data_IF_698318346439
#
_entry.id   IF_698318346439
#
_cell.length_a   1.000
_cell.length_b   1.000
_cell.length_c   1.000
_cell.angle_alpha   90.00
_cell.angle_beta   90.00
_cell.angle_gamma   90.00
#
_symmetry.space_group_name_H-M   'P 1'
#
loop_
_entity.id
_entity.type
_entity.pdbx_description
1 polymer ?
#
# COMPACT_ATOMS: atom_id res chain seq x y z
N UNK A 1 -23.29 -8.80 -37.15
CA UNK A 1 -22.52 -8.59 -36.07
C UNK A 1 -20.90 -7.65 -36.59
N UNK A 2 -20.58 -6.74 -36.31
CA UNK A 2 -19.26 -6.26 -37.29
C UNK A 2 -18.14 -6.53 -36.63
N UNK A 3 -16.55 -7.01 -37.41
CA UNK A 3 -15.68 -7.46 -36.93
C UNK A 3 -14.78 -6.50 -35.89
N UNK A 4 -15.28 -6.42 -34.55
CA UNK A 4 -14.90 -5.51 -33.78
C UNK A 4 -13.19 -5.57 -32.89
N UNK A 5 -12.70 -6.29 -34.13
CA UNK A 5 -11.08 -6.94 -33.71
C UNK A 5 -10.04 -5.97 -34.00
N UNK A 6 -10.30 -5.15 -34.58
CA UNK A 6 -9.43 -4.91 -35.60
C UNK A 6 -8.99 -2.85 -35.10
N UNK A 7 -10.00 -2.45 -34.19
CA UNK A 7 -9.69 -0.67 -33.68
C UNK A 7 -8.32 -0.96 -32.76
N UNK A 8 -7.40 -0.02 -33.51
CA UNK A 8 -5.85 0.30 -32.93
C UNK A 8 -5.87 1.62 -32.35
N UNK A 9 -6.31 1.79 -30.96
CA UNK A 9 -6.28 3.25 -30.50
C UNK A 9 -4.92 3.61 -31.09
N UNK A 10 -3.63 3.49 -30.98
CA UNK A 10 -2.61 3.89 -31.35
C UNK A 10 -2.38 5.36 -32.38
N UNK A 11 -4.37 4.90 -33.13
CA UNK A 11 -4.09 5.49 -34.69
C UNK A 11 -5.18 6.09 -34.32
N UNK A 12 -5.55 6.49 -33.46
CA UNK A 12 -6.97 7.40 -33.07
C UNK A 12 -6.28 8.85 -32.55
N UNK A 13 -6.40 10.21 -32.67
CA UNK A 13 -6.11 11.43 -32.15
C UNK A 13 -7.09 11.71 -31.07
N UNK A 14 -6.07 11.99 -30.09
CA UNK A 14 -6.36 12.43 -28.79
C UNK A 14 -7.96 12.99 -28.59
N UNK A 15 -8.49 13.97 -29.95
CA UNK A 15 -9.71 14.39 -29.51
C UNK A 15 -11.04 13.91 -29.76
N UNK A 16 -10.96 12.21 -30.90
CA UNK A 16 -11.98 11.47 -31.08
C UNK A 16 -12.15 10.60 -29.74
N UNK A 17 -11.04 10.48 -29.45
CA UNK A 17 -11.18 9.34 -27.84
C UNK A 17 -11.59 10.79 -27.03
N UNK A 18 -11.25 11.79 -27.00
CA UNK A 18 -12.16 12.70 -26.09
C UNK A 18 -13.75 12.72 -26.32
N UNK A 19 -14.13 12.49 -27.74
CA UNK A 19 -15.33 13.10 -28.02
C UNK A 19 -15.85 11.64 -27.74
N UNK A 20 -15.35 10.84 -27.84
CA UNK A 20 -15.78 9.33 -28.08
C UNK A 20 -16.21 9.10 -25.95
N UNK A 21 -15.11 9.45 -25.53
CA UNK A 21 -15.17 9.38 -23.43
C UNK A 21 -16.50 10.15 -23.39
N UNK A 22 -16.28 11.36 -23.40
CA UNK A 22 -17.71 11.96 -23.54
C UNK A 22 -19.24 11.40 -23.96
N UNK A 23 -19.16 10.72 -25.04
CA UNK A 23 -20.06 10.14 -25.54
C UNK A 23 -20.49 9.02 -24.81
N UNK A 24 -19.44 8.30 -24.63
CA UNK A 24 -19.50 7.05 -23.87
C UNK A 24 -19.83 7.77 -21.90
N UNK A 25 -19.61 8.61 -21.40
CA UNK A 25 -19.82 9.34 -20.23
C UNK A 25 -21.63 9.16 -20.06
N UNK A 26 -22.09 10.26 -21.15
CA UNK A 26 -23.86 10.08 -21.58
C UNK A 26 -24.50 9.10 -21.52
N UNK A 27 -24.14 8.24 -22.26
CA UNK A 27 -24.40 6.70 -21.93
C UNK A 27 -25.22 6.69 -20.69
N UNK A 28 -24.10 6.54 -19.72
CA UNK A 28 -24.39 6.27 -17.98
C UNK A 28 -25.04 6.85 -17.48
N UNK A 29 -24.59 8.86 -17.33
CA UNK A 29 -25.09 9.71 -17.14
C UNK A 29 -25.77 10.53 -17.75
N UNK A 30 -26.82 10.18 -18.07
CA UNK A 30 -27.80 10.90 -19.25
C UNK A 30 -27.91 12.33 -18.75
N UNK A 31 -28.41 12.63 -17.09
CA UNK A 31 -28.77 13.96 -17.04
C UNK A 31 -27.57 14.81 -17.41
N UNK A 32 -27.86 15.78 -17.99
CA UNK A 32 -26.68 16.85 -18.43
C UNK A 32 -26.30 17.88 -17.39
N UNK A 33 -27.49 18.29 -16.39
CA UNK A 33 -26.89 18.69 -15.07
C UNK A 33 -26.17 18.20 -14.37
N UNK A 34 -26.02 16.78 -13.99
CA UNK A 34 -25.31 15.89 -13.32
C UNK A 34 -23.58 15.74 -14.22
N UNK A 35 -23.63 15.35 -15.43
CA UNK A 35 -22.74 15.43 -16.18
C UNK A 35 -21.83 17.07 -16.53
N UNK A 36 -22.57 17.98 -16.51
CA UNK A 36 -22.00 19.32 -16.26
C UNK A 36 -21.23 19.70 -15.31
N UNK A 37 -21.99 19.04 -13.92
CA UNK A 37 -21.64 19.72 -12.40
C UNK A 37 -20.14 18.38 -12.44
N UNK A 38 -19.95 17.27 -12.93
CA UNK A 38 -18.85 16.76 -12.90
C UNK A 38 -18.14 17.06 -13.88
N UNK A 39 -18.17 17.65 -15.03
CA UNK A 39 -17.22 18.45 -15.54
C UNK A 39 -16.22 19.72 -14.49
N UNK A 40 -17.39 20.30 -14.81
CA UNK A 40 -16.67 21.45 -13.71
C UNK A 40 -15.72 20.99 -12.20
N UNK A 41 -16.50 20.10 -11.94
CA UNK A 41 -15.81 19.35 -10.64
C UNK A 41 -13.99 18.93 -11.11
N UNK A 42 -14.11 18.34 -12.19
CA UNK A 42 -13.06 18.16 -12.87
C UNK A 42 -11.89 19.33 -13.86
N UNK A 43 -12.11 20.07 -13.33
CA UNK A 43 -11.73 21.72 -14.15
C UNK A 43 -12.06 22.02 -15.08
N UNK A 44 -13.60 21.83 -15.51
CA UNK A 44 -14.14 22.73 -16.38
C UNK A 44 -13.81 22.15 -18.32
N UNK A 45 -15.04 22.13 -19.14
CA UNK A 45 -14.83 22.62 -20.33
C UNK A 45 -13.30 22.92 -20.74
N UNK A 46 -12.79 21.85 -21.67
CA UNK A 46 -11.19 22.65 -22.21
C UNK A 46 -10.07 22.10 -21.14
N UNK A 47 -10.22 21.86 -19.86
CA UNK A 47 -9.04 21.79 -19.01
C UNK A 47 -8.62 20.32 -19.31
N UNK A 48 -7.48 20.61 -19.46
CA UNK A 48 -6.94 18.83 -19.17
C UNK A 48 -6.71 17.84 -19.00
N UNK A 49 -7.44 18.43 -17.79
CA UNK A 49 -7.72 17.21 -16.71
C UNK A 49 -9.06 16.17 -17.18
N UNK A 50 -10.38 17.12 -17.57
CA UNK A 50 -11.27 16.79 -18.06
C UNK A 50 -11.38 16.06 -19.74
N UNK A 51 -10.14 16.74 -20.61
CA UNK A 51 -10.11 15.58 -21.41
C UNK A 51 -9.22 14.85 -21.63
N UNK A 52 -8.20 14.13 -20.44
CA UNK A 52 -7.57 13.13 -19.67
C UNK A 52 -8.89 11.98 -19.42
N UNK A 53 -9.35 12.24 -18.80
CA UNK A 53 -10.72 11.63 -18.03
C UNK A 53 -11.32 11.27 -19.40
N UNK A 54 -11.73 11.75 -20.28
CA UNK A 54 -12.63 11.52 -21.40
C UNK A 54 -12.34 10.17 -22.44
N UNK A 55 -10.38 10.79 -22.80
CA UNK A 55 -9.53 9.89 -22.97
C UNK A 55 -9.61 8.75 -22.53
N UNK A 56 -9.35 8.61 -21.09
CA UNK A 56 -9.28 7.32 -20.13
C UNK A 56 -10.86 6.50 -20.52
N UNK A 57 -11.59 6.83 -20.34
CA UNK A 57 -12.92 6.07 -20.60
C UNK A 57 -13.24 5.90 -22.18
N UNK A 58 -12.68 6.77 -23.27
CA UNK A 58 -12.66 5.85 -24.11
C UNK A 58 -11.76 4.89 -24.48
N UNK A 59 -10.49 4.93 -23.87
CA UNK A 59 -9.51 3.72 -23.85
C UNK A 59 -10.17 2.73 -23.15
N UNK A 60 -10.67 2.60 -22.18
CA UNK A 60 -11.24 1.58 -21.78
C UNK A 60 -12.79 0.78 -22.06
N UNK A 61 -13.31 1.95 -22.67
CA UNK A 61 -14.57 1.44 -23.74
C UNK A 61 -13.94 0.54 -24.64
N UNK A 62 -12.85 0.92 -25.61
CA UNK A 62 -12.41 -0.25 -26.19
C UNK A 62 -11.66 -1.16 -25.59
N UNK A 63 -11.13 -1.13 -24.40
CA UNK A 63 -10.79 -1.91 -24.13
C UNK A 63 -11.71 -3.70 -23.83
N UNK A 64 -12.70 -2.94 -23.28
CA UNK A 64 -13.94 -3.63 -22.93
C UNK A 64 -15.02 -4.41 -24.25
N UNK A 65 -14.67 -3.74 -25.31
CA UNK A 65 -15.49 -4.13 -26.18
C UNK A 65 -14.56 -5.26 -26.97
N UNK A 66 -12.78 -5.37 -27.16
CA UNK A 66 -11.92 -6.38 -27.28
C UNK A 66 -12.21 -7.18 -25.93
N UNK A 67 -12.84 -7.32 -24.93
CA UNK A 67 -12.74 -8.45 -23.62
C UNK A 67 -11.77 -8.81 -22.91
N UNK A 68 -10.82 -7.27 -22.74
CA UNK A 68 -9.23 -7.30 -22.17
C UNK A 68 -10.23 -6.63 -20.96
N UNK A 69 -11.51 -5.84 -20.93
CA UNK A 69 -11.77 -5.41 -19.76
C UNK A 69 -13.33 -5.59 -19.38
N UNK A 70 -13.72 -5.97 -17.93
CA UNK A 70 -14.59 -6.74 -17.46
C UNK A 70 -15.76 -5.19 -17.49
N UNK A 71 -15.30 -4.06 -17.53
CA UNK A 71 -16.17 -2.59 -17.60
C UNK A 71 -15.42 -1.41 -18.93
N UNK A 72 -16.06 -0.74 -18.89
CA UNK A 72 -15.58 0.22 -19.47
C UNK A 72 -15.23 1.95 -18.61
N UNK A 73 -15.58 1.84 -17.14
CA UNK A 73 -15.15 2.85 -16.34
C UNK A 73 -14.50 1.93 -15.53
N UNK A 74 -13.85 0.78 -15.16
CA UNK A 74 -13.06 0.52 -14.34
C UNK A 74 -11.37 0.69 -15.45
N UNK A 75 -10.85 1.03 -14.79
CA UNK A 75 -9.35 1.17 -15.27
C UNK A 75 -8.68 1.24 -14.43
N UNK A 76 -7.10 0.71 -14.66
CA UNK A 76 -5.75 1.46 -13.80
C UNK A 76 -5.87 3.10 -13.85
N UNK A 77 -5.89 3.73 -12.35
CA UNK A 77 -6.86 4.87 -12.32
C UNK A 77 -7.60 5.54 -11.87
N UNK A 78 -8.70 4.69 -12.39
CA UNK A 78 -10.22 4.62 -11.57
C UNK A 78 -10.51 3.75 -10.31
N UNK A 79 -9.93 3.75 -9.11
CA UNK A 79 -10.31 3.38 -8.31
C UNK A 79 -11.38 3.62 -7.49
N UNK A 80 -12.81 3.47 -7.73
CA UNK A 80 -13.84 3.69 -6.31
C UNK A 80 -13.27 2.81 -5.22
N UNK A 81 -13.22 3.88 -3.94
CA UNK A 81 -13.21 3.26 -2.98
C UNK A 81 -15.21 3.73 -2.18
N UNK A 82 -15.39 2.76 -2.06
CA UNK A 82 -17.12 3.23 -1.24
C UNK A 82 -16.76 4.04 -0.39
N UNK A 83 -17.16 5.27 0.42
CA UNK A 83 -17.66 5.93 1.57
C UNK A 83 -18.78 5.68 1.95
N UNK A 84 -18.30 5.08 3.54
CA UNK A 84 -19.77 4.26 3.86
C UNK A 84 -19.53 5.69 4.80
N UNK A 85 -20.94 6.60 4.50
CA UNK A 85 -21.76 7.78 5.74
C UNK A 85 -23.24 7.69 5.28
N UNK A 86 -24.09 6.76 6.07
CA UNK A 86 -25.28 6.14 6.11
C UNK A 86 -25.53 5.58 5.14
N UNK A 87 -27.47 5.13 4.95
CA UNK A 87 -27.65 4.23 4.50
C UNK A 87 -28.08 4.38 2.93
N UNK A 88 -27.40 5.51 2.40
CA UNK A 88 -27.81 5.81 0.53
C UNK A 88 -26.54 5.41 -0.12
N UNK A 89 -26.77 5.32 -1.53
CA UNK A 89 -25.48 4.86 -2.29
C UNK A 89 -25.36 5.95 -3.18
N UNK A 90 -24.49 6.85 -2.98
CA UNK A 90 -24.44 8.17 -3.45
C UNK A 90 -23.18 7.83 -4.50
N UNK A 91 -23.10 7.35 -5.69
CA UNK A 91 -22.12 7.26 -6.48
C UNK A 91 -21.34 8.60 -7.36
N UNK A 92 -20.57 9.00 -5.78
CA UNK A 92 -20.16 9.94 -6.49
C UNK A 92 -18.30 10.21 -5.49
N UNK A 93 -17.64 9.18 -6.46
CA UNK A 93 -16.34 9.01 -6.13
C UNK A 93 -15.59 9.99 -7.00
N UNK A 94 -14.75 11.37 -6.18
CA UNK A 94 -13.36 11.62 -6.72
C UNK A 94 -12.38 11.58 -7.45
N UNK A 95 -12.14 11.37 -8.45
CA UNK A 95 -10.97 11.17 -8.93
C UNK A 95 -9.58 11.30 -7.86
N UNK A 96 -9.14 9.90 -7.61
CA UNK A 96 -7.96 9.81 -7.21
C UNK A 96 -6.79 10.29 -7.82
N UNK A 97 -7.16 10.45 -9.18
CA UNK A 97 -6.26 10.89 -10.34
C UNK A 97 -5.58 12.43 -9.84
N UNK A 98 -6.02 13.33 -9.15
CA UNK A 98 -5.49 14.35 -8.45
C UNK A 98 -4.68 14.77 -7.41
N UNK A 99 -4.67 13.37 -6.25
CA UNK A 99 -3.93 13.17 -5.81
C UNK A 99 -2.08 13.11 -6.07
N UNK A 100 -1.92 13.29 -7.16
CA UNK A 100 -0.92 12.60 -7.68
C UNK A 100 0.46 14.52 -8.22
N UNK A 101 -0.54 15.07 -7.84
CA UNK A 101 -0.23 16.59 -7.65
C UNK A 101 0.41 17.08 -6.24
N UNK A 102 0.21 16.22 -5.43
CA UNK A 102 0.83 16.40 -4.35
C UNK A 102 1.63 15.62 -3.47
N UNK A 103 1.89 14.39 -4.05
CA UNK A 103 2.06 13.07 -3.58
C UNK A 103 3.24 12.70 -3.97
N UNK A 104 4.89 13.06 -3.70
CA UNK A 104 5.81 11.86 -4.16
C UNK A 104 6.45 10.68 -3.38
N UNK A 105 5.30 10.58 -3.11
CA UNK A 105 5.22 9.45 -1.73
C UNK A 105 4.94 8.02 -2.39
N UNK A 106 4.50 8.10 -3.43
CA UNK A 106 3.61 6.87 -3.87
C UNK A 106 4.31 6.08 -5.81
N UNK A 107 5.50 6.42 -6.07
CA UNK A 107 4.94 6.54 -7.47
C UNK A 107 7.12 6.41 -7.49
N UNK A 108 7.61 6.70 -6.48
CA UNK A 108 9.13 6.77 -6.68
C UNK A 108 10.03 6.34 -5.87
N UNK A 109 9.14 4.94 -5.14
CA UNK A 109 9.45 4.43 -3.73
C UNK A 109 10.59 2.64 -3.97
N UNK A 110 10.70 1.80 -4.88
CA UNK A 110 11.18 0.76 -4.94
C UNK A 110 12.56 0.59 -5.92
N UNK A 111 12.78 1.49 -6.71
CA UNK A 111 14.11 1.03 -7.30
C UNK A 111 15.04 2.63 -7.24
N UNK A 112 14.64 3.63 -6.29
CA UNK A 112 15.42 4.86 -6.38
C UNK A 112 15.97 5.04 -4.83
N UNK A 113 17.16 5.95 -4.90
CA UNK A 113 17.49 6.26 -3.71
C UNK A 113 16.88 6.22 -1.92
N UNK A 114 15.99 6.56 -1.80
CA UNK A 114 15.02 6.17 -0.96
C UNK A 114 14.30 5.02 -0.94
N UNK A 115 14.18 3.79 -1.80
CA UNK A 115 13.81 2.89 -1.61
C UNK A 115 15.17 2.11 -0.60
N UNK A 116 16.02 1.99 -1.24
CA UNK A 116 17.43 1.32 -0.56
C UNK A 116 17.87 1.95 1.01
N UNK A 117 17.01 3.66 0.98
CA UNK A 117 17.14 3.89 2.65
C UNK A 117 16.29 3.23 3.36
N UNK A 118 15.00 2.83 3.01
CA UNK A 118 14.18 2.03 3.86
C UNK A 118 14.26 0.90 4.12
N UNK A 119 15.45 0.09 3.00
CA UNK A 119 15.74 -1.13 3.22
C UNK A 119 16.71 -1.12 4.53
N UNK A 120 17.89 -0.34 4.07
CA UNK A 120 18.75 0.00 5.18
C UNK A 120 18.38 0.11 6.53
N UNK A 121 17.15 0.87 6.41
CA UNK A 121 16.73 1.14 8.01
C UNK A 121 15.85 0.50 8.67
N UNK A 122 15.31 -0.70 7.77
CA UNK A 122 14.83 -1.83 8.56
C UNK A 122 15.32 -3.22 8.56
N UNK A 123 16.61 -2.88 7.99
CA UNK A 123 17.89 -4.03 7.90
C UNK A 123 18.16 -3.46 9.99
N UNK A 124 18.64 -1.96 9.93
CA UNK A 124 18.99 -1.27 11.41
C UNK A 124 18.39 -1.69 12.52
N UNK A 125 16.70 -1.71 12.45
CA UNK A 125 15.94 -1.72 13.49
C UNK A 125 15.84 -3.30 13.82
N UNK A 126 15.92 -4.20 12.72
CA UNK A 126 15.92 -5.63 12.82
C UNK A 126 17.41 -6.07 13.58
N UNK A 127 18.36 -5.58 13.06
CA UNK A 127 20.04 -5.92 13.60
C UNK A 127 19.64 -4.79 15.71
N UNK A 128 18.77 -3.93 15.40
CA UNK A 128 18.71 -3.52 17.38
C UNK A 128 17.97 -4.28 17.97
N UNK A 129 16.81 -4.61 17.48
CA UNK A 129 15.79 -5.65 17.94
C UNK A 129 16.64 -7.21 18.68
N UNK A 130 17.14 -7.61 17.67
CA UNK A 130 18.26 -8.99 17.36
C UNK A 130 19.56 -8.96 18.54
N UNK A 131 19.60 -7.70 18.23
CA UNK A 131 20.76 -7.48 19.27
C UNK A 131 20.38 -7.27 20.98
N UNK A 132 19.24 -6.25 20.91
CA UNK A 132 18.60 -6.30 22.56
C UNK A 132 18.29 -7.78 23.16
N UNK A 133 17.77 -8.19 22.18
CA UNK A 133 17.73 -10.13 22.57
C UNK A 133 18.36 -10.98 23.10
N UNK A 134 19.65 -10.83 22.06
CA UNK A 134 20.62 -11.48 22.73
C UNK A 134 21.49 -10.59 23.73
N UNK A 135 21.72 -9.44 24.40
CA UNK A 135 21.87 -9.17 25.26
C UNK A 135 21.27 -9.33 26.38
N UNK A 136 19.61 -9.46 26.34
CA UNK A 136 19.27 -9.90 27.30
C UNK A 136 19.33 -11.64 27.94
N UNK A 137 19.75 -12.21 26.81
CA UNK A 137 19.71 -13.26 27.18
C UNK A 137 20.94 -13.55 27.95
N UNK A 138 22.03 -12.85 27.41
CA UNK A 138 23.01 -12.61 28.01
C UNK A 138 23.59 -11.87 28.99
N UNK A 139 22.57 -11.25 29.43
CA UNK A 139 22.47 -10.74 30.59
C UNK A 139 21.92 -11.88 31.93
N UNK A 140 21.18 -12.64 31.16
CA UNK A 140 20.03 -13.59 32.25
C UNK A 140 21.18 -14.72 32.28
N UNK A 141 22.13 -14.98 31.72
CA UNK A 141 23.45 -16.09 31.92
C UNK A 141 24.33 -15.78 33.02
N UNK A 142 24.23 -13.58 33.24
CA UNK A 142 25.50 -13.17 34.56
C UNK A 142 24.84 -12.40 35.85
N UNK A 143 23.81 -12.20 35.34
CA UNK A 143 22.34 -11.38 36.69
C UNK A 143 21.81 -12.53 37.62
N UNK A 144 22.06 -13.59 37.15
CA UNK A 144 21.24 -14.37 38.46
C UNK A 144 21.48 -15.87 39.14
N UNK A 145 22.77 -15.95 39.55
CA UNK A 145 23.37 -17.31 40.24
C UNK A 145 23.00 -16.93 41.95
N UNK A 146 22.01 -16.88 42.16
CA UNK A 146 21.81 -16.92 43.46
C UNK A 146 23.36 -17.81 44.19
N UNK A 147 23.55 -17.23 46.01
CA UNK A 147 24.68 -17.82 46.53
C UNK A 147 24.42 -19.05 46.57
N UNK A 148 22.91 -19.89 46.66
CA UNK A 148 23.13 -21.23 46.10
C UNK A 148 23.42 -21.80 44.79
N UNK A 149 23.10 -21.18 44.03
CA UNK A 149 23.47 -21.63 42.60
C UNK A 149 25.29 -21.78 42.56
N UNK A 150 25.96 -20.54 43.26
CA UNK A 150 27.60 -20.45 43.30
C UNK A 150 27.79 -21.41 44.14
N UNK A 151 27.43 -21.76 45.06
CA UNK A 151 27.89 -22.98 45.83
C UNK A 151 27.70 -24.30 45.67
N UNK A 152 26.35 -24.61 44.61
CA UNK A 152 26.19 -25.91 43.83
C UNK A 152 27.51 -26.13 42.58
N UNK A 153 27.85 -24.23 41.80
CA UNK A 153 29.13 -25.07 41.25
C UNK A 153 29.93 -25.26 42.02
N UNK A 154 30.28 -24.84 43.08
CA UNK A 154 31.45 -25.54 43.69
C UNK A 154 31.58 -26.67 44.00
N UNK A 155 30.76 -27.38 44.60
CA UNK A 155 30.37 -28.47 45.44
C UNK A 155 30.50 -29.51 44.17
N UNK A 156 29.54 -28.91 42.80
CA UNK A 156 29.85 -30.07 41.35
C UNK A 156 31.78 -29.95 40.76
N UNK A 157 32.27 -29.04 41.09
CA UNK A 157 33.66 -28.63 40.92
C UNK A 157 34.86 -29.31 41.95
N UNK A 158 34.13 -29.39 43.17
CA UNK A 158 34.87 -30.72 44.25
C UNK A 158 35.79 -29.65 45.14
N UNK A 159 35.69 -28.24 44.57
CA UNK A 159 36.04 -27.52 45.89
C UNK A 159 35.61 -27.25 46.87
N UNK A 160 34.90 -27.98 47.50
CA UNK A 160 33.85 -28.19 49.12
C UNK A 160 33.42 -29.29 48.94
N UNK A 161 33.62 -29.70 50.49
CA UNK A 161 33.32 -30.92 51.06
C UNK A 161 31.56 -30.88 51.31
N UNK A 162 30.75 -32.05 51.11
CA UNK A 162 29.60 -32.24 51.57
C UNK A 162 29.16 -31.72 52.72
N UNK A 163 29.61 -31.71 53.88
CA UNK A 163 29.53 -31.16 54.88
C UNK A 163 29.47 -29.65 54.83
N UNK A 164 30.61 -29.11 54.51
CA UNK A 164 30.61 -27.65 53.90
C UNK A 164 29.33 -27.39 52.94
N UNK A 165 29.14 -27.63 52.10
CA UNK A 165 28.00 -27.62 50.91
C UNK A 165 26.45 -27.59 52.47
N UNK A 166 26.44 -28.17 53.03
CA UNK A 166 24.97 -28.61 54.07
C UNK A 166 25.26 -27.76 55.17
N UNK A 167 26.20 -26.77 55.39
CA UNK A 167 26.58 -26.00 56.43
C UNK A 167 26.23 -24.42 55.91
N UNK A 168 26.76 -24.05 54.81
CA UNK A 168 26.60 -22.87 54.06
C UNK A 168 25.01 -22.36 53.34
N UNK A 169 24.80 -23.68 52.77
CA UNK A 169 23.39 -24.10 52.73
C UNK A 169 21.61 -23.82 53.48
N UNK A 170 22.52 -24.14 55.14
CA UNK A 170 21.11 -23.63 55.92
C UNK A 170 21.88 -22.27 56.57
N UNK A 171 22.56 -21.84 56.57
CA UNK A 171 22.64 -20.15 56.27
C UNK A 171 22.48 -19.24 56.07
N UNK A 172 22.18 -20.11 54.61
CA UNK A 172 21.26 -19.12 53.24
C UNK A 172 19.69 -19.24 53.29
#
# INVERSE_FOLDING_TARGET
>A
MSNNKDINIAKIDDSTLERLGDAVMSLYIPDEATHEYMDNMMGGEGSTSLKNMHITIAANYIAYLKGERISPFMGPGMMFLPFYRGRENIFGGWPMGWMHWNYPWMGFGYYGLGGWFMIILLLIVIGVIVYLILRERRASVFSNKTPLDILKERYAKGEISKEEFDRIKKDL
#
